data_IF_259498279872
#
_entry.id   IF_259498279872
#
_cell.length_a   1.000
_cell.length_b   1.000
_cell.length_c   1.000
_cell.angle_alpha   90.00
_cell.angle_beta   90.00
_cell.angle_gamma   90.00
#
_symmetry.space_group_name_H-M   'P 1'
#
loop_
_entity.id
_entity.type
_entity.pdbx_description
1 polymer ?
#
# COMPACT_ATOMS: atom_id res chain seq x y z
N UNK A 1 -12.26 -66.79 -28.06
CA UNK A 1 -11.14 -66.27 -26.95
C UNK A 1 -11.44 -64.96 -27.22
N UNK A 2 -12.34 -63.72 -27.16
CA UNK A 2 -12.16 -61.90 -27.41
C UNK A 2 -12.15 -61.40 -26.13
N UNK A 3 -11.17 -60.87 -25.82
CA UNK A 3 -10.15 -60.25 -25.00
C UNK A 3 -10.78 -59.16 -25.21
N UNK A 4 -11.50 -58.32 -23.92
CA UNK A 4 -12.37 -57.31 -23.62
C UNK A 4 -11.75 -56.13 -22.99
N UNK A 5 -10.50 -55.40 -23.79
CA UNK A 5 -9.64 -54.41 -22.75
C UNK A 5 -10.95 -53.24 -22.13
N UNK A 6 -9.98 -53.18 -20.82
CA UNK A 6 -11.26 -52.00 -19.84
C UNK A 6 -10.96 -50.58 -20.83
N UNK A 7 -11.59 -49.57 -21.03
CA UNK A 7 -12.03 -48.82 -21.22
C UNK A 7 -11.57 -48.07 -20.08
N UNK A 8 -10.36 -47.16 -21.09
CA UNK A 8 -9.87 -46.13 -20.80
C UNK A 8 -10.83 -44.79 -19.81
N UNK A 9 -10.27 -44.59 -18.52
CA UNK A 9 -10.85 -43.80 -17.53
C UNK A 9 -10.85 -42.16 -18.07
N UNK A 10 -11.34 -41.49 -18.69
CA UNK A 10 -11.71 -40.12 -18.83
C UNK A 10 -11.14 -39.70 -17.48
N UNK A 11 -10.27 -39.39 -16.95
CA UNK A 11 -9.44 -38.07 -16.38
C UNK A 11 -10.24 -36.72 -16.76
N UNK A 12 -11.52 -36.63 -16.09
CA UNK A 12 -11.61 -35.52 -16.11
C UNK A 12 -11.00 -33.96 -15.43
N UNK A 13 -10.26 -33.13 -16.11
CA UNK A 13 -9.60 -31.93 -15.05
C UNK A 13 -10.60 -31.34 -14.50
N UNK A 14 -10.66 -31.64 -13.00
CA UNK A 14 -11.01 -30.55 -12.25
C UNK A 14 -10.99 -29.09 -12.38
N UNK A 15 -11.92 -28.68 -13.00
CA UNK A 15 -11.72 -27.12 -13.68
C UNK A 15 -11.70 -26.53 -12.23
N UNK A 16 -10.60 -25.44 -11.83
CA UNK A 16 -10.65 -25.08 -10.79
C UNK A 16 -11.87 -24.15 -10.64
N UNK A 17 -12.82 -24.12 -9.58
CA UNK A 17 -14.18 -23.50 -9.44
C UNK A 17 -14.03 -22.19 -9.15
N UNK A 18 -13.47 -21.34 -10.13
CA UNK A 18 -12.94 -20.12 -9.92
C UNK A 18 -14.06 -18.91 -9.39
N UNK A 19 -15.44 -19.15 -9.55
CA UNK A 19 -16.56 -18.41 -8.80
C UNK A 19 -16.70 -19.00 -7.37
N UNK A 20 -15.92 -20.25 -6.71
CA UNK A 20 -16.06 -20.58 -5.38
C UNK A 20 -15.02 -19.89 -4.64
N UNK A 21 -13.57 -19.95 -5.44
CA UNK A 21 -12.00 -19.03 -5.01
C UNK A 21 -12.71 -17.35 -4.80
N UNK A 22 -13.48 -16.91 -5.85
CA UNK A 22 -13.85 -15.41 -5.24
C UNK A 22 -14.48 -14.97 -4.67
N UNK A 23 -15.56 -15.67 -4.53
CA UNK A 23 -16.77 -16.12 -3.09
C UNK A 23 -15.92 -15.99 -1.51
N UNK A 24 -14.92 -17.01 -1.57
CA UNK A 24 -13.87 -17.30 -0.66
C UNK A 24 -13.13 -15.93 0.06
N UNK A 25 -12.61 -15.71 -1.08
CA UNK A 25 -11.44 -14.33 -1.10
C UNK A 25 -12.05 -13.03 -0.70
N UNK A 26 -13.80 -12.86 -1.27
CA UNK A 26 -14.79 -11.66 -0.67
C UNK A 26 -15.00 -11.30 0.52
N UNK A 27 -15.04 -13.02 1.34
CA UNK A 27 -15.58 -13.15 2.14
C UNK A 27 -14.29 -13.11 3.28
N UNK A 28 -13.13 -13.29 3.02
CA UNK A 28 -11.99 -12.77 3.89
C UNK A 28 -11.40 -12.06 3.91
N UNK A 29 -11.73 -10.85 2.81
CA UNK A 29 -12.12 -9.16 2.63
C UNK A 29 -12.93 -9.08 4.06
N UNK A 30 -13.85 -9.39 3.67
CA UNK A 30 -15.44 -8.86 5.00
C UNK A 30 -14.80 -8.98 6.03
N UNK A 31 -14.25 -10.25 6.39
CA UNK A 31 -13.66 -10.56 7.23
C UNK A 31 -12.58 -9.02 8.20
N UNK A 32 -12.02 -8.67 7.59
CA UNK A 32 -10.88 -7.50 7.62
C UNK A 32 -11.46 -6.61 8.67
N UNK A 33 -12.69 -6.09 8.46
CA UNK A 33 -13.66 -5.20 9.11
C UNK A 33 -13.59 -5.63 10.71
N UNK A 34 -13.49 -6.62 11.18
CA UNK A 34 -13.60 -7.46 12.71
C UNK A 34 -12.87 -6.72 13.44
N UNK A 35 -11.30 -6.66 12.50
CA UNK A 35 -9.86 -6.19 12.46
C UNK A 35 -9.56 -4.98 12.77
N UNK A 36 -10.85 -4.23 12.63
CA UNK A 36 -9.96 -2.65 12.20
C UNK A 36 -9.16 -2.11 12.96
N UNK A 37 -9.46 -2.48 14.11
CA UNK A 37 -9.21 -1.37 15.69
C UNK A 37 -7.91 -1.56 15.49
N UNK A 38 -7.52 -3.37 15.35
CA UNK A 38 -5.98 -3.62 15.73
C UNK A 38 -5.16 -3.22 14.44
N UNK A 39 -5.85 -3.59 13.01
CA UNK A 39 -5.18 -2.67 11.73
C UNK A 39 -4.39 -1.51 12.27
N UNK A 40 -5.77 -0.48 12.85
CA UNK A 40 -5.61 0.91 12.62
C UNK A 40 -4.41 1.07 14.30
N UNK A 41 -4.45 0.30 15.20
CA UNK A 41 -3.19 0.23 16.24
C UNK A 41 -2.11 -0.12 15.89
N UNK A 42 -1.52 -1.42 15.00
CA UNK A 42 -0.63 -1.68 14.25
C UNK A 42 0.10 -1.22 13.26
N UNK A 43 -0.58 -0.34 12.63
CA UNK A 43 -0.51 0.78 11.75
C UNK A 43 0.18 1.88 12.26
N UNK A 44 -0.63 2.56 13.11
CA UNK A 44 -0.39 3.95 13.90
C UNK A 44 1.00 3.65 14.62
N UNK A 45 1.45 2.08 15.00
CA UNK A 45 2.26 1.70 15.87
C UNK A 45 3.80 1.64 14.64
N UNK A 46 3.44 0.87 13.54
CA UNK A 46 4.78 1.10 12.53
C UNK A 46 5.19 2.75 12.03
N UNK A 47 3.80 3.56 11.68
CA UNK A 47 4.04 4.48 11.35
C UNK A 47 4.80 5.93 12.42
N UNK A 48 4.59 5.67 13.87
CA UNK A 48 5.18 6.47 14.94
C UNK A 48 6.72 5.58 14.60
N UNK A 49 6.94 4.72 14.46
CA UNK A 49 7.93 3.83 14.33
C UNK A 49 9.14 4.44 13.54
N UNK A 50 8.50 4.56 12.32
CA UNK A 50 9.31 5.25 11.00
C UNK A 50 9.59 6.41 11.27
N UNK A 51 8.13 7.05 11.79
CA UNK A 51 8.40 8.58 11.91
C UNK A 51 9.62 9.10 12.88
N UNK A 52 9.89 8.30 13.91
CA UNK A 52 10.85 8.30 15.23
C UNK A 52 12.23 8.00 14.47
N UNK A 53 12.22 7.07 13.76
CA UNK A 53 13.79 6.98 12.85
C UNK A 53 14.05 7.84 11.85
N UNK A 54 13.01 8.22 11.12
CA UNK A 54 13.35 9.41 10.34
C UNK A 54 13.79 10.88 11.42
N UNK A 55 13.13 11.39 12.22
CA UNK A 55 13.81 12.01 13.06
C UNK A 55 14.98 11.99 13.92
N UNK A 56 15.31 10.78 14.53
CA UNK A 56 16.11 10.45 15.46
C UNK A 56 18.07 9.84 14.50
N UNK A 57 17.40 9.41 13.38
CA UNK A 57 18.68 8.68 13.34
C UNK A 57 18.34 9.12 11.61
N UNK A 58 17.68 8.95 10.43
CA UNK A 58 17.81 9.01 9.23
C UNK A 58 18.70 10.32 8.94
N UNK A 59 17.47 11.54 9.31
CA UNK A 59 18.31 12.78 9.26
C UNK A 59 19.65 13.47 9.70
N UNK A 60 20.15 12.61 10.63
CA UNK A 60 21.28 12.94 10.86
C UNK A 60 22.40 12.54 10.02
N UNK A 61 22.26 11.08 9.02
CA UNK A 61 22.80 10.61 8.42
C UNK A 61 22.40 11.30 7.03
N UNK A 62 21.74 12.36 6.73
CA UNK A 62 21.83 13.65 5.29
C UNK A 62 22.11 15.04 5.78
N UNK A 63 22.71 15.11 6.83
CA UNK A 63 23.22 16.42 7.20
C UNK A 63 21.94 17.24 7.75
N UNK A 64 20.96 16.62 8.13
CA UNK A 64 19.71 17.49 8.66
C UNK A 64 18.63 17.34 7.36
N UNK A 65 18.68 16.75 6.66
CA UNK A 65 18.08 17.16 5.80
C UNK A 65 16.94 16.10 5.32
N UNK A 66 15.59 16.30 5.33
CA UNK A 66 14.66 15.47 5.74
C UNK A 66 14.33 14.59 4.25
N UNK A 67 13.98 13.05 4.51
CA UNK A 67 13.78 12.24 3.89
C UNK A 67 12.93 12.36 2.67
N UNK A 68 12.87 12.01 1.47
CA UNK A 68 12.71 12.80 0.42
C UNK A 68 10.96 12.12 0.48
N UNK A 69 10.59 11.17 1.51
CA UNK A 69 8.97 10.66 1.36
C UNK A 69 7.92 11.78 2.31
N UNK A 70 9.02 13.07 3.15
CA UNK A 70 8.58 13.30 3.65
C UNK A 70 7.91 14.80 3.42
N UNK A 71 8.30 14.77 2.25
CA UNK A 71 8.04 15.95 0.76
C UNK A 71 6.61 15.92 0.35
N UNK A 72 5.67 16.11 1.02
CA UNK A 72 4.23 15.69 0.44
C UNK A 72 3.82 16.38 -0.78
N UNK A 73 4.07 18.03 -1.15
CA UNK A 73 4.56 18.35 -2.26
C UNK A 73 5.18 18.16 -3.00
N UNK A 74 6.17 16.85 -3.29
CA UNK A 74 7.61 16.47 -4.19
C UNK A 74 8.54 17.71 -3.52
N UNK A 75 9.49 16.99 -4.27
CA UNK A 75 10.83 17.77 -4.37
C UNK A 75 11.45 18.56 -5.95
N UNK A 76 12.47 19.41 -6.15
CA UNK A 76 12.86 19.33 -7.18
C UNK A 76 14.38 18.69 -7.33
N UNK A 77 14.57 18.59 -8.46
CA UNK A 77 15.69 17.84 -8.81
C UNK A 77 17.27 18.19 -8.17
N UNK A 78 17.32 18.99 -7.46
CA UNK A 78 18.63 19.67 -7.14
C UNK A 78 18.64 19.58 -5.76
N UNK A 79 17.24 19.09 -4.89
CA UNK A 79 17.02 19.08 -3.74
C UNK A 79 17.67 17.33 -3.52
N UNK A 80 17.05 16.69 -4.41
CA UNK A 80 16.83 15.36 -4.06
C UNK A 80 18.82 14.92 -4.63
N UNK A 81 18.99 15.95 -5.16
CA UNK A 81 20.65 15.47 -5.35
C UNK A 81 21.52 15.72 -4.14
N UNK A 82 20.92 16.72 -3.81
CA UNK A 82 21.78 17.22 -2.33
C UNK A 82 21.47 16.11 -1.29
N UNK A 83 20.17 15.79 -0.96
CA UNK A 83 19.85 14.49 -0.13
C UNK A 83 20.63 13.55 0.04
N UNK A 84 20.97 13.00 -1.76
CA UNK A 84 21.38 11.61 -2.02
C UNK A 84 22.94 12.23 -1.28
N UNK A 85 23.54 13.60 -2.02
CA UNK A 85 24.69 13.74 -1.68
C UNK A 85 25.45 13.51 -0.77
N UNK A 86 24.54 14.38 0.50
CA UNK A 86 24.90 14.30 2.26
C UNK A 86 23.94 13.12 2.78
N UNK A 87 24.03 12.16 2.42
CA UNK A 87 23.66 10.72 2.74
C UNK A 87 25.35 9.84 2.30
N UNK A 88 26.12 10.40 0.92
CA UNK A 88 26.95 9.94 0.16
C UNK A 88 26.21 8.25 0.76
N UNK A 89 27.76 7.26 0.59
CA UNK A 89 27.37 5.69 0.05
C UNK A 89 26.86 4.90 1.53
N UNK A 90 27.43 5.42 2.56
CA UNK A 90 27.23 4.58 3.97
C UNK A 90 25.71 5.26 4.38
N UNK A 91 25.62 6.43 4.17
CA UNK A 91 24.19 7.02 4.48
C UNK A 91 23.06 6.08 4.02
N UNK A 92 22.94 6.00 2.08
CA UNK A 92 22.32 5.41 1.34
C UNK A 92 22.10 4.28 1.45
N UNK A 93 23.22 3.11 1.86
CA UNK A 93 22.89 1.66 1.69
C UNK A 93 22.47 1.60 3.06
N UNK A 94 22.39 2.44 4.44
CA UNK A 94 22.04 2.23 5.76
C UNK A 94 20.14 2.77 5.66
N UNK A 95 19.96 3.72 5.20
CA UNK A 95 18.42 3.88 4.46
C UNK A 95 17.96 3.05 3.33
N UNK A 96 18.51 2.75 2.55
CA UNK A 96 17.87 1.54 1.10
C UNK A 96 17.43 0.13 2.65
N UNK A 97 18.27 -0.26 3.34
CA UNK A 97 18.14 -1.50 3.98
C UNK A 97 17.25 -1.62 5.06
N UNK A 98 17.07 -0.10 5.47
CA UNK A 98 15.98 -0.34 6.75
C UNK A 98 14.62 0.43 6.32
N UNK A 99 15.04 1.56 5.55
CA UNK A 99 13.72 2.32 5.40
C UNK A 99 13.14 2.20 4.26
N UNK A 100 13.71 1.18 2.85
CA UNK A 100 12.78 1.26 1.48
C UNK A 100 13.04 -0.33 1.68
N UNK A 101 14.02 -1.00 1.93
CA UNK A 101 13.67 -2.78 1.78
C UNK A 101 12.72 -3.62 3.14
N UNK A 102 12.28 -2.78 4.48
CA UNK A 102 12.13 -2.99 5.37
C UNK A 102 10.74 -2.72 5.34
N UNK A 103 10.75 -1.23 6.14
CA UNK A 103 9.39 -0.26 6.12
C UNK A 103 8.63 -0.39 5.37
N UNK A 104 9.10 0.27 4.19
CA UNK A 104 8.03 0.96 3.08
C UNK A 104 8.15 -0.43 2.33
N UNK A 105 8.85 -1.60 2.71
CA UNK A 105 8.17 -2.64 1.70
C UNK A 105 7.09 -3.38 2.95
N UNK A 106 6.68 -3.24 3.71
CA UNK A 106 5.80 -3.37 4.65
C UNK A 106 4.76 -2.22 5.21
N UNK A 107 4.94 -1.23 5.07
CA UNK A 107 3.89 -0.32 5.45
C UNK A 107 3.04 0.16 4.59
N UNK A 108 3.26 -0.29 3.10
CA UNK A 108 2.06 0.21 1.90
C UNK A 108 1.04 -0.62 2.09
N UNK A 109 1.32 -2.12 2.67
CA UNK A 109 0.17 -3.18 2.38
C UNK A 109 -0.44 -3.34 3.79
N UNK A 110 0.38 -2.94 5.03
CA UNK A 110 0.01 -2.42 6.04
C UNK A 110 -1.39 -1.78 6.06
N UNK A 111 -0.95 -0.35 5.56
CA UNK A 111 -2.10 0.65 5.68
C UNK A 111 -2.87 0.55 4.33
N UNK A 112 -3.13 -0.07 3.24
CA UNK A 112 -3.67 -0.58 3.00
C UNK A 112 -4.70 -1.37 3.15
N UNK A 113 -4.43 -2.29 3.93
CA UNK A 113 -4.83 -3.43 5.07
C UNK A 113 -6.05 -2.67 5.64
N UNK A 114 -5.82 -1.82 6.25
CA UNK A 114 -6.56 -0.79 7.28
C UNK A 114 -7.30 0.18 6.71
N UNK A 115 -6.96 0.50 5.78
CA UNK A 115 -8.14 1.56 4.79
C UNK A 115 -8.98 0.59 4.27
N UNK A 116 -8.50 -0.41 4.24
CA UNK A 116 -10.05 -1.60 3.37
C UNK A 116 -11.13 -2.02 4.64
N UNK A 117 -9.80 -2.16 5.00
CA UNK A 117 -10.57 -3.08 6.47
C UNK A 117 -11.76 -1.55 7.56
N UNK A 118 -10.91 -0.31 7.56
CA UNK A 118 -12.03 1.31 7.84
C UNK A 118 -12.79 0.98 6.84
N UNK A 119 -13.28 1.29 5.30
CA UNK A 119 -13.58 1.47 4.06
C UNK A 119 -15.28 0.69 4.25
N UNK A 120 -15.05 -1.02 4.74
CA UNK A 120 -16.15 -1.60 5.08
C UNK A 120 -16.19 -1.32 6.27
N UNK A 121 -15.93 -1.60 7.46
CA UNK A 121 -16.57 -0.81 8.38
C UNK A 121 -17.00 0.21 8.87
N UNK A 122 -16.61 0.95 8.51
CA UNK A 122 -17.38 2.60 8.20
C UNK A 122 -18.89 2.68 7.01
N UNK A 123 -18.69 1.80 6.08
CA UNK A 123 -19.29 1.65 4.85
C UNK A 123 -20.97 0.74 5.36
N UNK A 124 -20.54 -0.60 6.11
CA UNK A 124 -21.89 -1.04 6.81
C UNK A 124 -22.87 -0.84 7.97
N UNK A 125 -21.96 0.46 8.06
CA UNK A 125 -23.34 1.35 8.59
C UNK A 125 -24.15 2.22 8.45
N UNK A 126 -24.03 2.27 6.99
CA UNK A 126 -25.02 3.07 5.91
C UNK A 126 -25.37 1.74 5.53
N UNK A 127 -26.84 1.75 5.40
CA UNK A 127 -28.13 0.75 5.05
C UNK A 127 -27.96 0.39 3.67
N UNK A 128 -27.77 1.70 2.41
CA UNK A 128 -27.40 1.32 0.94
C UNK A 128 -25.97 0.49 0.85
N UNK A 129 -24.93 0.83 1.29
CA UNK A 129 -23.48 0.07 1.13
C UNK A 129 -23.47 -1.22 1.75
N UNK A 130 -24.38 -1.66 3.28
CA UNK A 130 -24.75 -2.97 4.22
C UNK A 130 -25.40 -4.24 3.01
N UNK A 131 -26.63 -3.36 2.05
CA UNK A 131 -27.57 -4.35 1.44
C UNK A 131 -27.00 -4.85 -0.02
N UNK A 132 -25.49 -3.72 -0.37
CA UNK A 132 -24.57 -4.51 -1.93
C UNK A 132 -24.41 -6.21 -1.32
N UNK A 133 -24.25 -6.99 -2.49
CA UNK A 133 -23.10 -7.93 -2.28
C UNK A 133 -22.01 -7.82 -1.84
N UNK A 134 -21.43 -8.77 -0.94
CA UNK A 134 -20.13 -8.61 -0.13
C UNK A 134 -19.05 -8.66 -1.33
N UNK A 135 -19.27 -9.22 -2.80
CA UNK A 135 -18.03 -8.86 -3.20
C UNK A 135 -18.20 -7.73 -3.70
N UNK A 136 -19.17 -6.89 -4.00
CA UNK A 136 -19.10 -5.54 -4.50
C UNK A 136 -18.69 -4.79 -3.69
N UNK A 137 -18.62 -4.68 -1.98
CA UNK A 137 -18.69 -4.04 -0.98
C UNK A 137 -16.66 -4.52 -1.14
N UNK A 138 -16.04 -5.78 -1.16
CA UNK A 138 -14.51 -5.76 -1.33
C UNK A 138 -14.31 -5.23 -2.43
N UNK A 139 -14.85 -5.34 -3.09
CA UNK A 139 -14.22 -4.88 -5.36
C UNK A 139 -13.95 -3.25 -4.65
N UNK A 140 -15.13 -2.70 -3.79
CA UNK A 140 -15.38 -1.23 -4.06
C UNK A 140 -14.33 -0.67 -3.34
N UNK A 141 -13.86 -1.37 -1.77
CA UNK A 141 -12.88 -1.34 -1.34
C UNK A 141 -11.20 -1.43 -1.74
N UNK A 142 -11.65 -2.63 -2.41
CA UNK A 142 -10.00 -2.63 -2.72
C UNK A 142 -9.49 -1.89 -4.03
N UNK A 143 -10.45 -1.33 -5.09
CA UNK A 143 -9.90 -0.68 -6.42
C UNK A 143 -10.23 1.18 -5.54
N UNK A 144 -10.50 1.54 -4.04
CA UNK A 144 -9.88 2.46 -3.75
C UNK A 144 -8.84 2.22 -3.17
N UNK A 145 -8.42 1.68 -3.12
CA UNK A 145 -6.70 1.33 -2.01
C UNK A 145 -6.05 1.51 -3.14
N UNK A 146 -6.14 -0.16 -4.15
CA UNK A 146 -4.95 -0.29 -4.87
C UNK A 146 -4.03 0.42 -5.00
N UNK A 147 -4.60 2.06 -6.28
CA UNK A 147 -4.09 2.60 -6.30
C UNK A 147 -2.94 3.69 -6.09
N UNK A 148 -3.21 3.49 -4.89
CA UNK A 148 -2.52 4.21 -3.35
C UNK A 148 -1.27 3.21 -3.46
N UNK A 149 -1.44 1.66 -3.10
CA UNK A 149 -0.49 0.44 -3.12
C UNK A 149 0.12 0.77 -3.91
N UNK A 150 0.19 0.48 -5.20
CA UNK A 150 0.98 0.48 -6.29
C UNK A 150 2.15 2.26 -6.39
N UNK A 151 1.29 3.37 -6.37
CA UNK A 151 1.63 4.20 -6.58
C UNK A 151 2.99 4.62 -5.42
N UNK A 152 2.43 3.78 -4.38
CA UNK A 152 4.04 3.86 -3.01
C UNK A 152 5.12 2.56 -3.36
N UNK A 153 4.47 1.29 -4.03
CA UNK A 153 5.88 0.59 -4.42
C UNK A 153 6.06 1.23 -4.95
N UNK A 154 6.01 1.90 -6.70
CA UNK A 154 6.58 2.26 -7.65
C UNK A 154 7.19 3.37 -7.05
N UNK A 155 7.17 4.07 -6.25
CA UNK A 155 7.89 5.34 -5.64
C UNK A 155 9.28 4.74 -4.59
N UNK A 156 8.75 3.91 -4.09
CA UNK A 156 9.66 2.95 -3.10
C UNK A 156 10.86 2.41 -4.03
N UNK A 157 10.43 1.64 -5.56
CA UNK A 157 11.58 0.97 -6.18
C UNK A 157 12.19 2.64 -6.90
N UNK A 158 12.01 3.58 -6.98
CA UNK A 158 11.99 4.48 -8.01
C UNK A 158 13.32 5.10 -7.19
N UNK A 159 13.45 5.27 -5.72
CA UNK A 159 14.34 5.99 -4.56
C UNK A 159 14.91 4.90 -3.96
N UNK A 160 14.77 3.67 -4.11
CA UNK A 160 15.40 2.56 -3.97
C UNK A 160 16.75 2.29 -4.61
N UNK A 161 16.07 2.47 -6.44
CA UNK A 161 17.29 2.74 -7.53
C UNK A 161 18.11 3.99 -7.29
N UNK A 162 18.07 4.96 -6.58
CA UNK A 162 18.61 5.80 -7.10
C UNK A 162 19.48 5.92 -5.62
N UNK A 163 19.26 5.62 -4.56
CA UNK A 163 20.09 4.92 -3.73
C UNK A 163 21.36 3.74 -3.97
N UNK A 164 20.42 3.05 -4.74
CA UNK A 164 21.33 2.16 -5.02
C UNK A 164 22.79 1.92 -6.20
N UNK A 165 22.26 2.94 -6.76
CA UNK A 165 22.76 3.08 -7.83
C UNK A 165 23.00 5.00 -8.37
N UNK A 166 24.12 5.40 -7.68
CA UNK A 166 24.27 6.69 -7.94
C UNK A 166 24.18 7.46 -9.48
N UNK A 167 24.79 6.95 -10.51
CA UNK A 167 24.56 7.11 -11.84
C UNK A 167 23.34 7.24 -12.33
N UNK A 168 22.09 6.60 -11.93
CA UNK A 168 20.84 6.50 -11.86
C UNK A 168 20.06 8.10 -11.70
N UNK A 169 21.05 8.84 -10.69
CA UNK A 169 20.82 10.01 -10.04
C UNK A 169 20.49 11.24 -11.41
N UNK A 170 19.55 11.02 -12.31
CA UNK A 170 19.64 11.98 -12.97
C UNK A 170 18.32 12.99 -13.07
N UNK A 171 18.32 14.32 -13.80
CA UNK A 171 17.08 15.09 -13.30
C UNK A 171 15.52 14.76 -13.42
N UNK A 172 15.84 13.88 -14.51
CA UNK A 172 14.66 13.01 -14.89
C UNK A 172 14.11 12.14 -13.75
N UNK A 173 14.87 11.19 -13.44
CA UNK A 173 14.39 10.31 -12.61
C UNK A 173 14.21 10.56 -11.18
N UNK A 174 15.09 11.76 -10.59
CA UNK A 174 14.96 12.15 -9.13
C UNK A 174 13.24 13.49 -9.50
N UNK A 175 12.97 13.49 -11.30
CA UNK A 175 11.47 14.38 -11.64
C UNK A 175 10.71 13.38 -10.99
N UNK A 176 10.46 12.39 -11.78
CA UNK A 176 9.88 11.01 -11.76
C UNK A 176 9.21 10.70 -10.47
N UNK A 177 10.68 10.46 -9.16
CA UNK A 177 10.52 10.09 -7.84
C UNK A 177 9.41 10.86 -7.29
N UNK A 178 10.00 11.98 -7.58
CA UNK A 178 8.98 13.26 -7.09
C UNK A 178 7.66 13.20 -7.33
N UNK A 179 7.30 13.21 -8.83
CA UNK A 179 5.68 12.94 -9.06
C UNK A 179 5.01 11.72 -8.57
N UNK A 180 5.87 10.48 -8.31
CA UNK A 180 5.41 10.07 -7.87
C UNK A 180 5.10 10.20 -6.22
N UNK A 181 6.08 10.31 -5.59
CA UNK A 181 5.19 11.18 -4.31
C UNK A 181 4.36 11.82 -4.21
N UNK A 182 3.94 12.45 -4.87
CA UNK A 182 3.06 13.60 -5.07
C UNK A 182 1.60 12.59 -5.23
N UNK A 183 1.82 11.99 -6.48
CA UNK A 183 0.91 10.91 -6.87
C UNK A 183 0.40 9.62 -5.47
N UNK A 184 1.25 9.67 -5.26
CA UNK A 184 0.86 8.55 -4.02
C UNK A 184 0.34 9.17 -2.39
N UNK A 185 0.31 10.30 -2.15
CA UNK A 185 -0.69 11.04 -1.32
C UNK A 185 -1.68 11.73 -2.06
N UNK A 186 -1.52 12.11 -3.14
CA UNK A 186 -3.34 12.46 -3.68
C UNK A 186 -3.91 11.49 -3.62
N UNK A 187 -3.28 10.01 -4.30
CA UNK A 187 -4.05 8.74 -4.18
C UNK A 187 -4.70 8.41 -3.25
N UNK A 188 -3.38 8.69 -1.76
CA UNK A 188 -4.37 8.28 -0.72
C UNK A 188 -5.44 9.13 0.00
N UNK A 189 -4.97 10.32 -0.32
CA UNK A 189 -6.60 10.95 0.32
C UNK A 189 -7.83 10.64 0.28
N UNK A 190 -8.18 9.75 -1.45
CA UNK A 190 -9.36 9.36 -1.81
C UNK A 190 -10.04 8.23 -0.83
N UNK A 191 -8.99 7.01 -0.78
CA UNK A 191 -9.99 6.14 0.57
C UNK A 191 -9.96 6.92 1.70
N UNK A 192 -9.01 8.05 2.56
CA UNK A 192 -9.26 8.80 3.63
C UNK A 192 -10.60 9.59 3.62
N UNK A 193 -10.60 9.99 2.42
CA UNK A 193 -11.94 11.00 2.27
C UNK A 193 -13.56 9.75 2.01
N UNK A 194 -13.33 8.53 2.00
CA UNK A 194 -14.21 7.82 1.50
C UNK A 194 -14.65 7.29 3.47
N UNK A 195 -13.81 7.17 3.77
CA UNK A 195 -14.05 6.62 4.63
C UNK A 195 -14.68 8.12 6.22
N UNK A 196 -13.98 8.99 5.79
CA UNK A 196 -14.44 10.48 6.25
C UNK A 196 -16.30 10.46 6.32
N UNK A 197 -16.35 10.34 4.97
CA UNK A 197 -17.58 10.67 4.65
C UNK A 197 -18.99 9.31 5.08
N UNK A 198 -18.31 8.37 4.99
CA UNK A 198 -19.02 7.32 5.82
C UNK A 198 -19.08 7.45 6.37
N UNK A 199 -18.41 7.78 8.09
CA UNK A 199 -18.51 8.01 9.09
C UNK A 199 -19.75 9.08 9.67
N UNK A 200 -19.00 10.35 8.93
CA UNK A 200 -20.15 11.64 9.02
C UNK A 200 -21.53 11.20 8.96
N UNK A 201 -21.84 10.34 7.61
CA UNK A 201 -22.71 10.29 7.03
C UNK A 201 -23.98 8.95 7.79
N UNK A 202 -22.76 7.89 8.90
CA UNK A 202 -23.30 7.30 9.89
C UNK A 202 -23.84 8.31 11.12
N UNK A 203 -22.91 9.09 11.53
CA UNK A 203 -23.79 9.80 12.42
C UNK A 203 -24.59 11.12 12.50
N UNK A 204 -25.17 11.05 10.89
CA UNK A 204 -26.09 12.09 10.75
C UNK A 204 -27.67 11.53 11.01
N UNK A 205 -27.40 10.47 11.31
CA UNK A 205 -28.63 9.11 11.39
C UNK A 205 -29.22 9.47 12.51
N UNK A 206 -30.38 9.97 12.83
CA UNK A 206 -31.29 9.64 14.52
C UNK A 206 -31.43 8.11 14.83
#
# INVERSE_FOLDING_TARGET
MTSRLPAKARIILAEPDRHASWRNLAAMILRLSRHAAALCVATAAVFVIMTAMEFLYFRQLSGGLPSLDMRYAGFTPDEGMAWLTALGRRGSEIILVWHYLTFDLLFPALLSLTMVSLILASGRRLKNFRALPAQTQSIFAAVLVLPYTLADYAQNIAVARLLSDFLSANPDSLSFASALIVTKFALLAVPVTVIAAFTLMAQKRP
#
